data_IF_951302930356
#
_entry.id   IF_951302930356
#
_cell.length_a   1.000
_cell.length_b   1.000
_cell.length_c   1.000
_cell.angle_alpha   90.00
_cell.angle_beta   90.00
_cell.angle_gamma   90.00
#
_symmetry.space_group_name_H-M   'P 1'
#
loop_
_entity.id
_entity.type
_entity.pdbx_description
1 polymer ?
#
# COMPACT_ATOMS: atom_id res chain seq x y z
N UNK A 1 -11.58 6.56 14.42
CA UNK A 1 -11.27 7.48 13.34
C UNK A 1 -9.83 7.10 13.02
N UNK A 2 -9.67 6.25 12.16
CA UNK A 2 -8.25 6.65 11.88
C UNK A 2 -7.33 7.38 11.08
N UNK A 3 -6.30 7.86 10.95
CA UNK A 3 -5.72 9.36 10.53
C UNK A 3 -4.24 8.35 9.61
N UNK A 4 -4.43 8.47 8.36
CA UNK A 4 -3.39 8.04 7.06
C UNK A 4 -3.01 9.04 6.44
N UNK A 5 -1.78 8.99 6.41
CA UNK A 5 -0.90 10.28 5.76
C UNK A 5 -1.13 9.48 4.36
N UNK A 6 -1.18 10.67 3.58
CA UNK A 6 -0.66 9.93 1.93
C UNK A 6 0.52 10.68 1.39
N UNK A 7 1.27 10.40 1.53
CA UNK A 7 2.84 10.69 1.01
C UNK A 7 4.10 9.64 0.70
N UNK A 8 4.81 10.21 0.49
CA UNK A 8 6.05 9.51 0.44
C UNK A 8 7.27 10.35 0.55
N UNK A 9 7.14 11.67 1.43
CA UNK A 9 7.90 12.39 2.10
C UNK A 9 8.12 11.95 3.24
N UNK A 10 9.08 11.59 3.43
CA UNK A 10 9.46 10.73 5.49
C UNK A 10 9.53 11.63 6.23
N UNK A 11 10.14 13.10 5.86
CA UNK A 11 10.18 14.33 7.17
C UNK A 11 8.50 14.30 7.17
N UNK A 12 7.61 14.84 6.32
CA UNK A 12 6.41 15.10 6.59
C UNK A 12 6.15 13.83 7.66
N UNK A 13 5.90 12.56 7.55
CA UNK A 13 5.59 11.74 8.49
C UNK A 13 6.22 11.55 9.61
N UNK A 14 7.55 11.85 9.49
CA UNK A 14 8.09 12.11 10.81
C UNK A 14 7.42 13.34 12.06
N UNK A 15 7.28 14.36 11.28
CA UNK A 15 6.78 15.51 11.92
C UNK A 15 4.74 14.99 12.50
N UNK A 16 4.32 14.46 11.28
CA UNK A 16 3.11 13.87 11.61
C UNK A 16 3.07 12.55 12.71
N UNK A 17 3.98 12.20 12.73
CA UNK A 17 4.35 10.98 13.63
C UNK A 17 4.52 11.82 15.32
N UNK A 18 5.08 12.62 14.97
CA UNK A 18 5.49 12.83 16.40
C UNK A 18 4.01 13.85 17.01
N UNK A 19 3.09 14.51 16.48
CA UNK A 19 2.32 14.80 16.82
C UNK A 19 1.20 13.75 17.96
N UNK A 20 1.16 12.77 17.31
CA UNK A 20 0.88 11.25 17.83
C UNK A 20 -0.72 11.22 17.64
N UNK A 21 -1.11 11.72 15.94
CA UNK A 21 -1.97 11.18 15.63
C UNK A 21 -1.87 10.20 14.26
N UNK A 22 -0.99 9.83 13.70
CA UNK A 22 -0.42 8.93 13.16
C UNK A 22 -1.02 7.40 12.82
N UNK A 23 -1.66 6.96 12.01
CA UNK A 23 -2.54 5.49 12.35
C UNK A 23 -1.86 4.95 11.25
N UNK A 24 -1.43 5.04 10.40
CA UNK A 24 -0.82 4.48 8.90
C UNK A 24 -0.53 5.72 7.91
N UNK A 25 0.10 4.90 6.92
CA UNK A 25 0.37 5.75 5.74
C UNK A 25 -0.06 5.14 4.33
N UNK A 26 -0.45 5.58 3.45
CA UNK A 26 -0.42 5.63 1.69
C UNK A 26 0.05 5.73 1.00
N UNK A 27 0.73 4.83 0.08
CA UNK A 27 1.75 5.40 -0.89
C UNK A 27 1.16 4.98 -2.77
N UNK A 28 1.93 5.79 -3.27
CA UNK A 28 1.69 4.87 -4.82
C UNK A 28 2.79 5.37 -5.63
N UNK A 29 2.74 4.70 -6.92
CA UNK A 29 4.09 4.89 -7.86
C UNK A 29 4.39 6.55 -8.01
N UNK A 30 3.20 7.41 -7.68
CA UNK A 30 3.94 8.74 -8.87
C UNK A 30 4.52 9.25 -7.32
N UNK A 31 3.87 9.06 -5.97
CA UNK A 31 4.79 9.75 -4.79
C UNK A 31 5.90 9.05 -4.57
N UNK A 32 6.52 8.30 -4.76
CA UNK A 32 7.58 7.23 -4.65
C UNK A 32 8.58 8.15 -5.77
N UNK A 33 7.67 8.25 -7.39
CA UNK A 33 8.25 8.81 -8.10
C UNK A 33 8.93 9.99 -7.53
N UNK A 34 7.89 10.74 -7.18
CA UNK A 34 8.18 12.72 -7.11
C UNK A 34 9.25 12.24 -5.50
N UNK A 35 9.16 11.66 -4.60
CA UNK A 35 10.96 11.36 -3.84
C UNK A 35 12.04 11.19 -4.49
N UNK A 36 12.38 10.87 -5.35
CA UNK A 36 13.28 10.29 -6.06
C UNK A 36 14.38 9.54 -5.31
N UNK A 37 13.28 8.46 -4.61
CA UNK A 37 14.54 7.42 -4.11
C UNK A 37 14.22 6.25 -4.08
N UNK A 38 14.56 4.96 -3.88
CA UNK A 38 14.38 4.00 -4.09
C UNK A 38 13.05 3.59 -3.48
N UNK A 39 12.23 2.74 -3.98
CA UNK A 39 10.47 2.08 -3.30
C UNK A 39 11.17 1.61 -1.96
N UNK A 40 11.97 0.67 -2.11
CA UNK A 40 11.79 -0.40 -1.04
C UNK A 40 12.45 0.62 0.20
N UNK A 41 13.50 0.99 -0.13
CA UNK A 41 14.33 2.28 0.99
C UNK A 41 13.24 3.04 1.79
N UNK A 42 12.43 3.73 1.07
CA UNK A 42 11.37 4.59 1.51
C UNK A 42 10.33 4.07 2.18
N UNK A 43 9.87 2.58 1.84
CA UNK A 43 8.74 2.19 2.50
C UNK A 43 9.43 1.11 3.77
N UNK A 44 10.64 1.06 4.07
CA UNK A 44 11.25 0.61 5.20
C UNK A 44 11.67 1.89 6.61
N UNK A 45 11.97 3.05 5.90
CA UNK A 45 12.09 4.29 6.38
C UNK A 45 10.75 4.57 7.12
N UNK A 46 9.62 4.70 6.48
CA UNK A 46 8.22 4.60 6.75
C UNK A 46 7.65 3.82 7.91
N UNK A 47 8.06 2.53 7.89
CA UNK A 47 7.92 2.19 8.87
C UNK A 47 8.82 1.45 9.81
N UNK A 48 10.13 2.17 10.43
CA UNK A 48 10.62 2.59 10.96
C UNK A 48 9.87 4.13 11.69
N UNK A 49 8.76 4.49 11.19
CA UNK A 49 8.37 5.61 12.10
C UNK A 49 6.85 5.58 12.46
N UNK A 50 6.28 4.69 11.51
CA UNK A 50 5.06 4.51 11.80
C UNK A 50 4.57 2.87 11.97
N UNK A 51 4.21 2.35 12.99
CA UNK A 51 3.63 1.32 13.48
C UNK A 51 2.56 0.71 12.59
N UNK A 52 1.84 1.94 12.22
CA UNK A 52 0.46 0.98 11.34
C UNK A 52 0.92 0.77 10.01
N UNK A 53 -0.71 0.75 9.60
CA UNK A 53 -0.85 -0.01 7.79
C UNK A 53 -0.04 0.87 7.04
N UNK A 54 0.95 0.67 6.02
CA UNK A 54 1.39 1.13 5.37
C UNK A 54 1.22 0.74 3.45
N UNK A 55 0.50 1.08 3.23
CA UNK A 55 -0.20 0.82 1.73
C UNK A 55 0.73 0.92 0.80
N UNK A 56 1.42 -0.09 0.00
CA UNK A 56 2.32 -0.01 -0.85
C UNK A 56 1.71 -0.84 -2.39
N UNK A 57 1.64 -0.05 -3.25
CA UNK A 57 0.99 -0.43 -4.80
C UNK A 57 1.79 -1.33 -5.75
N UNK A 58 0.77 -1.83 -6.57
CA UNK A 58 1.62 -2.59 -7.36
C UNK A 58 1.57 -2.01 -8.46
N UNK A 59 2.71 -2.59 -9.60
CA UNK A 59 2.62 -2.33 -10.86
C UNK A 59 2.31 -2.93 -11.99
N UNK A 60 1.99 -4.31 -12.03
CA UNK A 60 1.67 -5.09 -12.79
C UNK A 60 0.30 -5.01 -13.21
N UNK A 61 -0.16 -5.55 -14.42
CA UNK A 61 -1.29 -5.25 -15.26
C UNK A 61 -1.92 -6.17 -15.09
N UNK A 62 -1.57 -7.66 -15.05
CA UNK A 62 -2.39 -8.61 -15.15
C UNK A 62 -2.29 -9.54 -13.63
N UNK A 63 -3.36 -10.14 -13.50
CA UNK A 63 -3.98 -11.44 -12.13
C UNK A 63 -2.07 -11.90 -11.41
N UNK A 64 -1.74 -12.64 -12.41
CA UNK A 64 -0.49 -13.02 -12.15
C UNK A 64 0.84 -12.35 -11.34
N UNK A 65 0.89 -11.30 -12.90
CA UNK A 65 1.97 -10.60 -12.10
C UNK A 65 1.76 -9.73 -10.77
N UNK A 66 0.85 -9.63 -10.62
CA UNK A 66 -0.36 -8.49 -9.62
C UNK A 66 -0.20 -9.54 -8.33
N UNK A 67 -0.34 -10.71 -8.11
CA UNK A 67 0.11 -12.06 -7.20
C UNK A 67 1.39 -11.97 -6.82
N UNK A 68 2.18 -11.91 -8.27
CA UNK A 68 3.68 -12.44 -7.99
C UNK A 68 4.39 -11.46 -7.30
N UNK A 69 4.29 -10.09 -7.55
CA UNK A 69 4.54 -8.92 -7.07
C UNK A 69 4.39 -8.86 -6.04
N UNK A 70 2.59 -8.79 -5.55
CA UNK A 70 2.09 -8.86 -3.60
C UNK A 70 2.88 -9.56 -3.07
N UNK A 71 3.40 -10.82 -3.16
CA UNK A 71 3.74 -12.18 -2.60
C UNK A 71 5.44 -11.68 -2.12
N UNK A 72 5.77 -11.12 -3.41
CA UNK A 72 7.37 -10.50 -3.35
C UNK A 72 7.78 -9.33 -2.18
N UNK A 73 6.53 -8.21 -2.41
CA UNK A 73 6.57 -7.29 -1.29
C UNK A 73 6.30 -7.82 -0.08
N UNK A 74 5.84 -8.76 0.30
CA UNK A 74 5.55 -9.21 1.79
C UNK A 74 6.57 -10.03 2.31
N UNK A 75 7.48 -10.44 1.54
CA UNK A 75 8.62 -11.21 1.92
C UNK A 75 9.78 -10.37 2.38
N UNK A 76 9.34 -9.66 1.19
CA UNK A 76 10.90 -8.74 1.41
C UNK A 76 10.55 -6.65 2.70
N UNK A 77 9.29 -6.75 2.56
CA UNK A 77 8.96 -5.60 3.52
C UNK A 77 8.43 -5.69 4.33
N UNK A 78 8.66 -4.72 5.07
CA UNK A 78 7.92 -5.19 7.12
C UNK A 78 6.08 -5.79 7.42
N UNK A 79 6.29 -6.37 8.46
CA UNK A 79 5.04 -7.02 8.54
C UNK A 79 3.74 -6.21 8.01
N UNK A 80 3.79 -4.86 8.57
CA UNK A 80 2.60 -3.91 8.50
C UNK A 80 2.00 -3.27 7.05
N UNK A 81 3.14 -3.75 5.99
CA UNK A 81 2.60 -3.61 4.82
C UNK A 81 1.45 -3.89 4.00
N UNK A 82 0.59 -3.47 4.10
CA UNK A 82 -0.27 -3.75 3.11
C UNK A 82 -0.63 -3.44 1.24
N UNK A 83 -1.00 -4.76 0.78
CA UNK A 83 -0.55 -4.72 -0.74
C UNK A 83 -1.92 -4.02 -1.43
N UNK A 84 -0.99 -2.77 -2.19
CA UNK A 84 -2.60 -2.02 -2.73
C UNK A 84 -2.36 -2.20 -4.16
N UNK A 85 -3.60 -2.48 -4.33
CA UNK A 85 -4.09 -3.21 -5.81
C UNK A 85 -5.33 -2.42 -6.48
N UNK A 86 -4.99 -2.00 -7.84
CA UNK A 86 -6.59 -1.38 -8.37
C UNK A 86 -7.43 -2.34 -8.47
N UNK A 87 -8.88 -1.31 -9.01
CA UNK A 87 -10.01 -1.72 -8.95
C UNK A 87 -10.19 -1.98 -10.34
N UNK A 88 -9.44 -3.24 -11.13
CA UNK A 88 -9.48 -3.76 -12.13
C UNK A 88 -10.29 -5.26 -11.86
N UNK A 89 -11.08 -6.24 -13.33
CA UNK A 89 -11.01 -7.42 -13.27
C UNK A 89 -10.14 -8.15 -12.58
N UNK A 90 -8.68 -7.92 -13.35
CA UNK A 90 -7.33 -8.42 -12.83
C UNK A 90 -7.04 -8.38 -11.70
N UNK A 91 -7.33 -6.97 -10.93
CA UNK A 91 -7.12 -7.04 -9.43
C UNK A 91 -8.01 -7.30 -8.47
N UNK A 92 -9.24 -7.17 -8.93
CA UNK A 92 -10.28 -8.44 -8.20
C UNK A 92 -9.80 -9.32 -7.37
N UNK A 93 -9.28 -10.33 -9.17
CA UNK A 93 -9.00 -11.27 -8.83
C UNK A 93 -7.47 -11.65 -7.88
N UNK A 94 -6.66 -10.90 -8.43
CA UNK A 94 -5.28 -10.60 -7.35
C UNK A 94 -5.62 -10.49 -5.72
N UNK A 95 -6.65 -9.86 -5.50
CA UNK A 95 -7.47 -9.26 -4.38
C UNK A 95 -7.94 -10.75 -3.49
N UNK A 96 -8.31 -11.09 -4.18
CA UNK A 96 -9.01 -12.47 -3.49
C UNK A 96 -7.59 -13.62 -3.68
N UNK A 97 -6.79 -13.96 -4.04
CA UNK A 97 -5.56 -15.06 -3.99
C UNK A 97 -4.96 -14.57 -3.45
N UNK A 98 -5.01 -13.10 -2.94
CA UNK A 98 -3.44 -12.82 -2.08
C UNK A 98 -4.24 -12.77 -0.46
N UNK A 99 -5.87 -12.28 -0.33
CA UNK A 99 -6.67 -12.32 0.84
C UNK A 99 -6.46 -13.96 1.26
N UNK A 100 -7.03 -14.57 0.74
CA UNK A 100 -7.20 -16.32 0.53
C UNK A 100 -5.32 -16.68 1.69
N UNK A 101 -4.44 -16.49 0.64
CA UNK A 101 -2.69 -16.54 1.44
C UNK A 101 -2.75 -15.26 2.91
N UNK A 102 -3.73 -15.01 3.22
CA UNK A 102 -3.60 -14.41 4.63
C UNK A 102 -2.64 -13.17 4.57
N UNK A 103 -2.71 -12.67 3.00
CA UNK A 103 -1.90 -11.07 3.18
C UNK A 103 -3.24 -9.84 3.06
N UNK A 104 -2.64 -9.09 3.92
CA UNK A 104 -4.13 -8.10 3.61
C UNK A 104 -3.60 -7.14 2.26
N UNK A 105 -4.94 -6.41 1.81
CA UNK A 105 -4.77 -5.70 0.38
C UNK A 105 -5.98 -4.42 0.70
N UNK A 106 -5.46 -3.76 0.30
CA UNK A 106 -6.12 -2.26 -0.03
C UNK A 106 -6.43 -1.68 -1.40
N UNK A 107 -8.20 -2.40 -1.87
CA UNK A 107 -8.27 -2.08 -3.10
C UNK A 107 -8.14 -0.64 -3.53
N UNK A 108 -7.99 0.23 -4.30
CA UNK A 108 -7.76 1.44 -4.56
C UNK A 108 -8.75 1.79 -6.41
N UNK A 109 -8.28 2.80 -6.52
CA UNK A 109 -9.04 3.63 -7.47
C UNK A 109 -10.36 3.20 -7.84
N UNK A 110 -10.75 3.24 -6.32
CA UNK A 110 -12.82 2.84 -6.28
C UNK A 110 -13.56 3.90 -6.72
N UNK A 111 -14.67 4.27 -7.17
CA UNK A 111 -14.82 5.75 -7.97
C UNK A 111 -16.63 5.61 -7.77
N UNK A 112 -16.64 4.50 -7.65
CA UNK A 112 -18.53 3.97 -7.71
C UNK A 112 -18.62 3.13 -5.66
N UNK A 113 -20.16 3.01 -5.95
CA UNK A 113 -20.27 2.05 -4.85
C UNK A 113 -20.35 0.70 -5.12
N UNK A 114 -20.73 0.43 -6.26
CA UNK A 114 -20.46 -0.69 -7.27
C UNK A 114 -18.98 -1.41 -7.01
N UNK A 115 -18.19 -0.72 -7.74
CA UNK A 115 -16.44 -0.82 -7.02
C UNK A 115 -16.25 -1.26 -6.30
N UNK A 116 -17.08 -0.53 -4.78
CA UNK A 116 -16.28 -0.91 -3.69
C UNK A 116 -17.51 -2.16 -2.62
N UNK A 117 -18.29 -2.29 -3.40
CA UNK A 117 -19.26 -3.73 -2.94
C UNK A 117 -18.37 -5.07 -3.69
N UNK A 118 -17.57 -5.02 -4.81
CA UNK A 118 -17.09 -5.91 -5.34
C UNK A 118 -15.66 -6.15 -4.72
N UNK A 119 -15.19 -5.07 -4.24
CA UNK A 119 -13.42 -4.87 -3.93
C UNK A 119 -13.40 -5.62 -2.31
#
# INVERSE_FOLDING_TARGET
MELFLDTADVDEIREIAAWGILDGVTTNPSLIKKSGRDFKQVVREIASICDGPISAEVTAMDTKGMVEQGLALKAELPENVIIKIPCTPEGLAATKILTEAGIDTNVTLIFSASQALMA
#
